data_IF_178828280721
#
_entry.id   IF_178828280721
#
_cell.length_a   1.000
_cell.length_b   1.000
_cell.length_c   1.000
_cell.angle_alpha   90.00
_cell.angle_beta   90.00
_cell.angle_gamma   90.00
#
_symmetry.space_group_name_H-M   'P 1'
#
loop_
_entity.id
_entity.type
_entity.pdbx_description
1 polymer ?
#
# COMPACT_ATOMS: atom_id res chain seq x y z
N UNK A 1 44.54 -55.93 -22.01
CA UNK A 1 43.13 -55.53 -22.39
C UNK A 1 42.92 -54.34 -20.97
N UNK A 2 43.69 -52.78 -20.87
CA UNK A 2 42.54 -51.39 -21.00
C UNK A 2 41.29 -51.84 -20.14
N UNK A 3 40.92 -51.19 -19.59
CA UNK A 3 40.77 -49.37 -19.37
C UNK A 3 40.39 -48.63 -18.40
N UNK A 4 40.95 -47.47 -17.57
CA UNK A 4 40.31 -46.75 -17.11
C UNK A 4 40.20 -46.85 -15.63
N UNK A 5 40.67 -45.56 -14.95
CA UNK A 5 40.27 -44.80 -14.65
C UNK A 5 39.12 -43.66 -14.60
N UNK A 6 38.94 -42.94 -13.55
CA UNK A 6 38.34 -41.66 -13.15
C UNK A 6 36.80 -42.11 -12.66
N UNK A 7 36.70 -41.49 -11.78
CA UNK A 7 35.63 -40.44 -11.25
C UNK A 7 35.85 -39.95 -9.76
N UNK A 8 36.40 -39.10 -9.79
CA UNK A 8 36.42 -38.25 -8.78
C UNK A 8 36.30 -36.64 -9.49
N UNK A 9 34.97 -36.41 -9.19
CA UNK A 9 34.45 -34.36 -9.38
C UNK A 9 32.87 -34.70 -8.97
N UNK A 10 32.81 -34.27 -8.21
CA UNK A 10 31.02 -33.90 -8.06
C UNK A 10 30.86 -33.52 -6.42
N UNK A 11 31.47 -32.29 -6.11
CA UNK A 11 30.79 -31.35 -5.15
C UNK A 11 30.71 -29.55 -5.83
N UNK A 12 29.55 -29.66 -6.66
CA UNK A 12 28.67 -28.38 -7.33
C UNK A 12 28.35 -27.55 -6.06
N UNK A 13 29.59 -26.33 -6.46
CA UNK A 13 29.15 -25.15 -5.25
C UNK A 13 27.85 -24.95 -5.36
N UNK A 14 27.11 -24.26 -4.44
CA UNK A 14 25.82 -23.80 -4.09
C UNK A 14 26.26 -22.53 -3.87
N UNK A 15 26.70 -21.80 -5.28
CA UNK A 15 26.27 -20.15 -5.27
C UNK A 15 25.40 -19.73 -5.41
N UNK A 16 24.81 -19.51 -4.11
CA UNK A 16 23.72 -18.35 -3.85
C UNK A 16 23.86 -17.23 -4.67
N UNK A 17 22.75 -16.79 -5.80
CA UNK A 17 23.22 -15.43 -6.18
C UNK A 17 21.76 -14.66 -5.09
N UNK A 18 22.64 -13.74 -4.23
CA UNK A 18 22.40 -13.09 -3.15
C UNK A 18 22.30 -11.88 -4.31
N UNK A 19 20.70 -11.56 -4.88
CA UNK A 19 20.73 -10.49 -5.53
C UNK A 19 20.85 -9.31 -4.58
N UNK A 20 21.44 -8.22 -5.00
CA UNK A 20 21.88 -7.23 -4.11
C UNK A 20 20.67 -6.60 -4.35
N UNK A 21 19.95 -6.27 -3.31
CA UNK A 21 18.67 -5.29 -2.94
C UNK A 21 19.34 -3.63 -3.02
N UNK A 22 19.69 -3.49 -4.59
CA UNK A 22 19.60 -1.55 -3.86
C UNK A 22 18.53 -1.05 -3.90
N UNK A 23 18.57 -0.56 -2.04
CA UNK A 23 18.21 0.56 -1.54
C UNK A 23 19.24 1.84 -2.60
N UNK A 24 18.83 1.94 -4.07
CA UNK A 24 19.06 2.89 -5.13
C UNK A 24 18.25 3.79 -4.27
N UNK A 25 18.93 5.46 -4.21
CA UNK A 25 18.39 6.67 -3.29
C UNK A 25 16.86 6.86 -3.76
N UNK A 26 15.77 7.50 -2.57
CA UNK A 26 14.49 6.77 -2.99
C UNK A 26 14.09 7.61 -3.82
N UNK A 27 14.19 7.20 -5.31
CA UNK A 27 13.41 7.83 -6.39
C UNK A 27 11.57 7.22 -6.27
N UNK A 28 10.94 7.20 -4.83
CA UNK A 28 9.71 7.50 -4.53
C UNK A 28 9.69 7.57 -3.19
N UNK A 29 8.49 8.24 -3.04
CA UNK A 29 7.73 8.56 -1.86
C UNK A 29 7.01 7.72 -1.13
N UNK A 30 6.92 7.53 0.02
CA UNK A 30 5.94 6.85 0.66
C UNK A 30 4.73 7.46 1.35
N UNK A 31 3.56 6.96 0.63
CA UNK A 31 2.41 7.12 1.12
C UNK A 31 1.45 6.41 2.38
N UNK A 32 1.70 7.47 3.56
CA UNK A 32 0.89 6.23 4.31
C UNK A 32 -0.97 6.98 4.77
N UNK A 33 -1.45 5.72 4.53
CA UNK A 33 -3.14 5.78 4.92
C UNK A 33 -3.17 4.88 5.89
N UNK A 34 -3.89 5.97 7.01
CA UNK A 34 -4.68 5.39 8.31
C UNK A 34 -5.61 5.54 8.97
N UNK A 35 -6.18 4.37 8.67
CA UNK A 35 -7.99 4.79 9.59
C UNK A 35 -7.87 4.63 11.04
N UNK A 36 -7.89 6.12 11.82
CA UNK A 36 -8.58 6.14 12.80
C UNK A 36 -9.79 6.33 13.63
N UNK A 37 -10.06 5.35 14.55
CA UNK A 37 -10.94 5.26 15.50
C UNK A 37 -12.56 6.19 15.58
N UNK A 38 -11.88 7.13 15.87
CA UNK A 38 -12.81 8.09 16.18
C UNK A 38 -13.71 9.14 14.92
N UNK A 39 -13.02 8.72 13.69
CA UNK A 39 -12.94 9.65 12.09
C UNK A 39 -13.58 8.79 11.71
N UNK A 40 -14.37 7.62 11.39
CA UNK A 40 -15.15 7.13 11.01
C UNK A 40 -16.06 6.07 11.11
N UNK A 41 -17.10 6.53 11.91
CA UNK A 41 -18.07 5.71 12.33
C UNK A 41 -18.59 4.75 11.66
N UNK A 42 -17.97 3.92 11.12
CA UNK A 42 -18.33 2.50 10.11
C UNK A 42 -17.44 1.92 10.65
N UNK A 43 -18.92 0.13 10.74
CA UNK A 43 -17.99 -1.37 10.79
C UNK A 43 -17.30 -1.77 9.48
N UNK A 44 -18.01 -1.04 8.20
CA UNK A 44 -17.63 -1.52 7.07
C UNK A 44 -16.07 -1.27 6.45
N UNK A 45 -15.22 -2.22 5.74
CA UNK A 45 -13.95 -1.77 5.27
C UNK A 45 -14.15 -0.52 4.57
N UNK A 46 -12.83 0.15 4.20
CA UNK A 46 -12.80 0.90 3.35
C UNK A 46 -11.37 0.68 2.27
N UNK A 47 -12.08 1.22 1.06
CA UNK A 47 -11.62 0.52 -0.07
C UNK A 47 -10.36 1.92 -0.35
N UNK A 48 -8.51 1.70 -0.48
CA UNK A 48 -8.10 2.86 -1.01
C UNK A 48 -7.70 2.42 -2.10
N UNK A 49 -8.20 3.71 -3.12
CA UNK A 49 -7.74 3.38 -4.38
C UNK A 49 -6.83 4.26 -5.10
N UNK A 50 -5.48 3.68 -5.54
CA UNK A 50 -4.73 4.51 -6.63
C UNK A 50 -4.54 4.47 -7.60
N UNK A 51 -4.69 5.55 -8.26
CA UNK A 51 -5.47 5.88 -10.01
C UNK A 51 -6.45 4.60 -10.25
N UNK A 52 -7.35 5.00 -9.29
CA UNK A 52 -8.20 4.10 -9.48
C UNK A 52 -8.66 2.64 -9.06
N UNK A 53 -7.69 2.29 -9.04
CA UNK A 53 -7.18 0.66 -8.58
C UNK A 53 -7.05 0.82 -7.10
N UNK A 54 -7.79 -0.62 -6.48
CA UNK A 54 -7.88 -0.64 -5.53
C UNK A 54 -6.90 -1.16 -4.87
N UNK A 55 -5.71 -0.62 -4.11
CA UNK A 55 -4.72 -0.94 -4.02
C UNK A 55 -4.74 -1.08 -2.51
N UNK A 56 -5.75 -1.09 -1.04
CA UNK A 56 -5.62 -1.52 -0.23
C UNK A 56 -7.13 -1.77 0.59
N UNK A 57 -7.50 -2.94 1.42
CA UNK A 57 -8.69 -2.68 2.63
C UNK A 57 -8.13 -2.39 3.79
N UNK A 58 -8.88 -1.53 4.11
CA UNK A 58 -8.57 -0.80 6.00
C UNK A 58 -9.90 -1.49 6.44
N UNK A 59 -9.21 -2.02 7.75
CA UNK A 59 -10.21 -2.36 9.23
C UNK A 59 -9.64 -1.37 10.07
N UNK A 60 -10.84 -1.06 11.24
CA UNK A 60 -10.90 -0.13 11.65
C UNK A 60 -8.89 0.00 12.74
N UNK A 61 -8.79 1.18 13.11
CA UNK A 61 -7.30 1.33 13.38
C UNK A 61 -6.04 0.42 12.77
N UNK A 62 -6.45 -0.01 11.60
CA UNK A 62 -5.53 -0.04 10.43
C UNK A 62 -4.76 0.86 9.66
N UNK A 63 -3.40 0.68 9.25
CA UNK A 63 -2.44 1.84 8.56
C UNK A 63 -1.89 0.59 7.33
N UNK A 64 -1.78 1.42 6.22
CA UNK A 64 -1.27 0.74 4.86
C UNK A 64 0.29 2.01 4.51
N UNK A 65 0.88 1.56 3.87
CA UNK A 65 1.99 2.10 3.28
C UNK A 65 2.29 1.56 2.12
N UNK A 66 2.47 2.78 0.89
CA UNK A 66 2.52 2.65 -0.29
C UNK A 66 4.29 3.62 -0.52
N UNK A 67 5.08 2.38 -1.12
CA UNK A 67 6.01 2.98 -2.21
C UNK A 67 5.50 3.03 -3.24
N UNK A 68 5.50 4.45 -3.83
CA UNK A 68 5.05 5.48 -5.07
C UNK A 68 5.71 6.09 -5.80
N UNK A 69 6.07 5.99 -7.19
CA UNK A 69 7.20 6.98 -7.86
C UNK A 69 6.55 8.60 -7.84
N UNK A 70 7.46 9.43 -7.80
CA UNK A 70 7.40 10.50 -7.67
C UNK A 70 6.15 11.28 -8.94
N UNK A 71 5.12 11.96 -8.37
CA UNK A 71 4.34 12.39 -9.51
C UNK A 71 2.80 13.00 -8.67
N UNK A 72 1.66 13.07 -9.46
CA UNK A 72 0.78 13.55 -8.97
C UNK A 72 -0.03 11.96 -8.73
N UNK A 73 -0.35 11.52 -7.65
CA UNK A 73 -1.08 10.55 -7.21
C UNK A 73 -2.42 10.37 -7.08
N UNK A 74 -3.53 10.03 -7.79
CA UNK A 74 -4.89 10.41 -7.66
C UNK A 74 -5.19 8.54 -6.63
N UNK A 75 -5.84 9.70 -6.04
CA UNK A 75 -6.84 8.98 -4.30
C UNK A 75 -8.29 8.62 -4.67
N UNK A 76 -8.60 7.42 -3.94
CA UNK A 76 -9.96 7.74 -3.94
C UNK A 76 -10.62 6.87 -2.70
N UNK A 77 -11.71 6.58 -1.91
CA UNK A 77 -12.14 6.10 -1.06
C UNK A 77 -13.40 5.42 -1.26
N UNK A 78 -13.45 4.04 -1.05
CA UNK A 78 -14.99 3.35 -1.40
C UNK A 78 -15.13 3.17 -0.42
N UNK A 79 -16.08 2.68 0.24
CA UNK A 79 -17.14 1.94 1.20
C UNK A 79 -16.89 0.22 0.28
N UNK A 80 -16.50 -0.51 0.64
CA UNK A 80 -16.33 -1.77 0.18
C UNK A 80 -17.51 -2.90 0.68
N UNK A 81 -18.43 -3.59 0.05
CA UNK A 81 -18.97 -4.65 0.83
C UNK A 81 -17.98 -5.55 1.93
N UNK A 82 -18.73 -5.41 2.81
CA UNK A 82 -18.18 -6.36 4.49
C UNK A 82 -19.19 -7.83 4.94
N UNK A 83 -18.79 -9.03 5.82
CA UNK A 83 -19.36 -9.51 6.32
C UNK A 83 -20.48 -9.12 7.23
N UNK A 84 -20.24 -7.61 7.61
CA UNK A 84 -21.05 -7.27 8.66
C UNK A 84 -22.24 -6.25 7.97
N UNK A 85 -23.67 -6.46 8.62
CA UNK A 85 -24.70 -6.23 8.43
C UNK A 85 -24.90 -4.67 7.63
N UNK A 86 -25.18 -4.78 6.73
CA UNK A 86 -25.83 -3.05 6.11
C UNK A 86 -24.42 -2.81 5.65
N UNK A 87 -23.32 -2.72 5.21
CA UNK A 87 -22.08 -2.62 4.32
C UNK A 87 -22.53 -3.05 2.69
N UNK A 88 -23.55 -2.16 2.55
CA UNK A 88 -23.30 -2.27 0.64
C UNK A 88 -22.24 -1.09 -0.14
N UNK A 89 -21.96 -1.32 -0.82
CA UNK A 89 -21.20 -0.60 -2.00
C UNK A 89 -22.00 0.62 -1.69
N UNK A 90 -21.35 1.42 -1.23
CA UNK A 90 -21.67 3.53 -1.57
C UNK A 90 -22.28 3.22 -3.17
N UNK A 91 -23.85 4.24 -3.07
CA UNK A 91 -24.07 4.68 -4.12
C UNK A 91 -23.91 5.65 -5.32
N UNK A 92 -22.89 6.25 -4.25
CA UNK A 92 -21.88 8.17 -4.89
C UNK A 92 -20.94 7.31 -4.54
N UNK A 93 -19.63 6.99 -5.43
CA UNK A 93 -18.30 6.85 -5.74
C UNK A 93 -18.24 9.07 -5.24
N UNK A 94 -16.98 8.62 -4.19
CA UNK A 94 -16.33 9.75 -3.34
C UNK A 94 -15.24 10.38 -4.71
N UNK A 95 -15.39 11.76 -4.57
CA UNK A 95 -14.43 12.46 -5.00
C UNK A 95 -12.98 12.05 -5.13
N UNK A 96 -12.23 12.03 -6.21
CA UNK A 96 -10.74 11.85 -6.11
C UNK A 96 -9.96 13.00 -5.21
N UNK A 97 -9.23 12.95 -4.95
CA UNK A 97 -8.15 13.48 -4.00
C UNK A 97 -6.56 13.48 -4.62
N UNK A 98 -6.16 14.34 -5.37
CA UNK A 98 -5.15 14.35 -6.19
C UNK A 98 -4.19 15.04 -5.09
N UNK A 99 -2.84 14.25 -4.42
CA UNK A 99 -1.59 14.46 -4.34
C UNK A 99 -0.57 14.54 -4.72
N UNK A 100 0.68 15.72 -5.05
CA UNK A 100 1.87 15.23 -5.19
C UNK A 100 2.75 14.80 -4.26
N UNK A 101 3.37 13.89 -4.61
CA UNK A 101 4.41 12.66 -4.05
C UNK A 101 5.71 13.23 -4.73
N UNK A 102 6.67 13.61 -3.75
CA UNK A 102 8.32 13.48 -4.47
C UNK A 102 9.24 13.09 -3.89
N UNK A 103 10.10 12.68 -4.32
CA UNK A 103 11.34 11.33 -3.76
C UNK A 103 11.71 11.97 -2.54
N UNK A 104 11.94 10.87 -1.97
CA UNK A 104 11.94 11.03 -0.73
C UNK A 104 10.58 11.69 0.56
N UNK A 105 9.72 11.99 -0.18
CA UNK A 105 8.66 12.31 0.50
C UNK A 105 7.43 11.42 1.85
N UNK A 106 7.63 11.18 2.72
CA UNK A 106 7.04 10.83 3.45
C UNK A 106 5.60 11.27 4.22
N UNK A 107 4.72 11.04 3.81
CA UNK A 107 3.33 11.90 3.40
C UNK A 107 2.22 10.56 4.50
N UNK A 108 1.70 10.99 5.66
CA UNK A 108 0.75 10.59 6.50
C UNK A 108 -0.66 11.04 6.31
N UNK A 109 -1.86 10.71 5.63
CA UNK A 109 -3.16 11.02 5.79
C UNK A 109 -3.88 9.71 6.64
N UNK A 110 -4.80 10.64 7.14
CA UNK A 110 -5.95 9.46 7.87
C UNK A 110 -7.20 9.65 7.08
N UNK A 111 -7.67 8.80 7.16
CA UNK A 111 -9.08 8.98 6.26
C UNK A 111 -10.80 9.81 7.37
N UNK A 112 -11.16 10.80 7.30
CA UNK A 112 -12.42 11.20 7.79
C UNK A 112 -13.33 11.17 7.09
N UNK A 113 -14.46 11.54 7.80
CA UNK A 113 -16.08 11.49 7.28
C UNK A 113 -16.71 12.46 7.42
N UNK A 114 -17.04 13.14 6.17
CA UNK A 114 -18.30 14.30 6.78
C UNK A 114 -19.81 13.29 6.35
N UNK A 115 -20.34 14.83 6.21
CA UNK A 115 -22.07 14.39 5.93
C UNK A 115 -21.79 13.89 4.09
N UNK A 116 -20.84 14.56 2.98
CA UNK A 116 -21.02 14.23 1.65
C UNK A 116 -19.72 12.89 1.34
N UNK A 117 -19.30 12.69 2.70
CA UNK A 117 -18.51 11.27 2.54
C UNK A 117 -17.30 11.13 3.03
N UNK A 118 -16.61 10.52 2.91
CA UNK A 118 -14.73 9.91 3.81
C UNK A 118 -14.02 10.88 2.31
N UNK A 119 -13.13 11.28 2.82
CA UNK A 119 -11.86 11.95 2.71
C UNK A 119 -10.59 11.56 3.27
N UNK A 120 -9.63 12.07 2.51
CA UNK A 120 -8.19 11.91 2.93
C UNK A 120 -7.78 13.08 3.72
N UNK A 121 -7.50 13.50 4.96
CA UNK A 121 -6.81 14.41 6.13
C UNK A 121 -5.31 14.15 6.50
N UNK A 122 -4.73 15.43 6.37
CA UNK A 122 -2.84 14.98 6.24
C UNK A 122 -2.79 15.30 8.18
N UNK A 123 -1.90 14.23 8.06
CA UNK A 123 -2.15 13.82 9.86
C UNK A 123 -0.36 13.91 9.80
N UNK A 124 -0.03 14.34 11.30
CA UNK A 124 1.38 14.36 11.38
C UNK A 124 2.32 12.63 11.69
N UNK A 125 3.31 12.61 11.35
CA UNK A 125 3.96 11.32 11.59
C UNK A 125 4.01 10.77 12.99
N UNK A 126 3.67 11.79 14.09
CA UNK A 126 4.21 11.05 15.41
C UNK A 126 5.28 10.41 16.01
N UNK A 127 5.97 11.21 15.66
CA UNK A 127 7.54 11.01 16.09
C UNK A 127 7.96 12.06 16.85
#
# INVERSE_FOLDING_TARGET
MRWSAFSLFGLLSLFIATTPVNAAGEDYGVLIISRERLEVATSCEIGVYIQDQLAARLFQEQSTSFNLPPGNVSLRLKLLPGQAPGCNPGMLAPGSQDIQLKAGDVLKYRIAMTQDGMYLKRAGLGY
#
